data_IF_043575778101
#
_entry.id   IF_043575778101
#
_cell.length_a   1.000
_cell.length_b   1.000
_cell.length_c   1.000
_cell.angle_alpha   90.00
_cell.angle_beta   90.00
_cell.angle_gamma   90.00
#
_symmetry.space_group_name_H-M   'P 1'
#
loop_
_entity.id
_entity.type
_entity.pdbx_description
1 polymer ?
#
# COMPACT_ATOMS: atom_id res chain seq x y z
N UNK A 1 -4.79 -1.84 7.19
CA UNK A 1 -5.44 -1.78 8.05
C UNK A 1 -6.58 -2.40 9.20
N UNK A 2 -6.36 -1.87 9.95
CA UNK A 2 -7.25 -2.32 11.24
C UNK A 2 -8.48 -1.57 11.54
N UNK A 3 -9.73 -1.68 11.66
CA UNK A 3 -10.74 -1.43 11.97
C UNK A 3 -11.23 -1.44 13.15
N UNK A 4 -11.35 -0.99 14.29
CA UNK A 4 -11.94 -1.38 15.73
C UNK A 4 -13.05 -1.65 15.73
N UNK A 5 -13.39 -2.59 16.88
CA UNK A 5 -14.34 -3.61 17.09
C UNK A 5 -16.24 -2.57 16.79
N UNK A 6 -16.30 -1.29 17.26
CA UNK A 6 -16.97 -0.74 17.21
C UNK A 6 -17.38 -0.14 15.79
N UNK A 7 -16.08 -0.22 14.88
CA UNK A 7 -16.15 0.33 13.34
C UNK A 7 -15.99 2.13 13.34
N UNK A 8 -15.53 2.53 14.84
CA UNK A 8 -15.67 4.29 14.61
C UNK A 8 -13.98 4.50 14.21
N UNK A 9 -13.15 3.60 14.30
CA UNK A 9 -11.85 4.09 13.97
C UNK A 9 -11.02 3.09 13.13
N UNK A 10 -10.23 3.24 12.67
CA UNK A 10 -8.68 2.97 11.48
C UNK A 10 -7.86 2.94 11.76
N UNK A 11 -6.87 2.28 11.35
CA UNK A 11 -5.51 2.44 12.16
C UNK A 11 -4.68 1.51 10.29
N UNK A 12 -3.82 2.64 10.11
CA UNK A 12 -3.34 2.21 8.95
C UNK A 12 -1.80 2.11 8.99
N UNK A 13 -1.25 0.97 8.88
CA UNK A 13 0.09 0.65 8.86
C UNK A 13 0.64 -0.07 7.75
N UNK A 14 2.11 0.59 7.54
CA UNK A 14 2.51 -0.26 6.35
C UNK A 14 3.70 -0.87 6.87
N UNK A 15 3.86 -1.89 6.02
CA UNK A 15 5.21 -3.22 6.58
C UNK A 15 5.97 -2.91 5.64
N UNK A 16 7.38 -3.01 5.76
CA UNK A 16 8.39 -2.97 4.58
C UNK A 16 8.71 -3.45 3.66
N UNK A 17 8.72 -3.13 2.07
CA UNK A 17 8.59 -4.43 1.37
C UNK A 17 9.89 -5.34 1.45
N UNK A 18 10.93 -5.12 1.94
CA UNK A 18 12.19 -5.55 2.07
C UNK A 18 12.57 -6.04 3.58
N UNK A 19 11.19 -6.15 4.51
CA UNK A 19 11.09 -6.71 5.61
C UNK A 19 11.53 -7.82 5.73
N UNK A 20 13.11 -8.11 6.70
CA UNK A 20 13.17 -9.94 6.42
C UNK A 20 12.30 -10.44 7.60
N UNK A 21 11.44 -11.63 6.88
CA UNK A 21 10.58 -12.45 7.69
C UNK A 21 11.02 -14.19 6.72
N UNK A 22 10.00 -14.78 7.91
CA UNK A 22 10.15 -16.02 7.82
C UNK A 22 9.01 -16.92 6.92
N UNK A 23 8.83 -16.79 5.61
CA UNK A 23 8.20 -17.28 4.65
C UNK A 23 7.69 -18.65 5.04
N UNK A 24 7.02 -18.99 5.28
CA UNK A 24 6.25 -20.71 5.44
C UNK A 24 6.25 -21.43 4.72
N UNK A 25 6.32 -22.58 4.84
CA UNK A 25 6.47 -23.34 2.91
C UNK A 25 4.82 -23.52 2.63
N UNK A 26 4.65 -23.78 1.30
CA UNK A 26 3.10 -23.23 0.40
C UNK A 26 2.92 -24.30 -0.15
N UNK A 27 2.44 -25.51 -0.06
CA UNK A 27 2.12 -26.15 -1.01
C UNK A 27 1.98 -26.27 -2.38
N UNK A 28 0.71 -25.51 -2.45
CA UNK A 28 0.43 -25.03 -3.57
C UNK A 28 1.21 -24.41 -4.62
N UNK A 29 2.26 -23.90 -4.32
CA UNK A 29 3.49 -23.20 -5.00
C UNK A 29 4.26 -24.29 -5.54
N UNK A 30 4.69 -25.51 -4.36
CA UNK A 30 6.02 -26.25 -4.28
C UNK A 30 6.84 -25.35 -3.74
N UNK A 31 6.30 -24.34 -2.39
CA UNK A 31 7.23 -23.61 -2.19
C UNK A 31 8.21 -23.62 -0.94
N UNK A 32 9.02 -24.37 -0.25
CA UNK A 32 9.56 -24.82 1.19
C UNK A 32 9.55 -24.11 2.24
N UNK A 33 9.54 -22.82 2.02
CA UNK A 33 10.01 -21.84 2.86
C UNK A 33 10.97 -21.32 3.36
N UNK A 34 10.97 -20.06 3.03
CA UNK A 34 12.33 -19.18 3.53
C UNK A 34 12.63 -18.25 4.24
N UNK A 35 14.11 -17.90 4.68
CA UNK A 35 13.87 -16.64 5.14
C UNK A 35 14.39 -15.78 4.33
N UNK A 36 13.74 -14.86 3.80
CA UNK A 36 14.15 -13.58 2.84
C UNK A 36 13.27 -11.83 3.03
N UNK A 37 13.08 -11.40 1.87
CA UNK A 37 12.17 -9.85 2.07
C UNK A 37 11.16 -10.61 1.95
N UNK A 38 9.63 -9.56 2.70
CA UNK A 38 8.76 -9.89 2.65
C UNK A 38 8.28 -10.10 1.56
N UNK A 39 8.18 -9.23 0.01
CA UNK A 39 7.52 -9.11 -1.02
C UNK A 39 8.06 -10.17 -1.61
N UNK A 40 8.84 -11.53 -1.38
CA UNK A 40 8.98 -12.66 -1.68
C UNK A 40 8.04 -13.69 -1.58
N UNK A 41 7.20 -13.61 -0.55
CA UNK A 41 5.57 -14.23 -0.32
C UNK A 41 4.78 -14.32 -1.50
N UNK A 42 4.78 -13.35 -1.45
CA UNK A 42 3.97 -12.80 -3.11
C UNK A 42 4.80 -13.52 -4.74
N UNK A 43 6.03 -13.24 -4.63
CA UNK A 43 6.29 -14.08 -5.68
C UNK A 43 6.39 -15.49 -5.93
N UNK A 44 6.53 -15.74 -4.43
CA UNK A 44 6.55 -17.42 -3.99
C UNK A 44 5.17 -17.50 -4.47
N UNK A 45 4.11 -17.46 -3.73
CA UNK A 45 2.87 -17.87 -3.61
C UNK A 45 2.31 -17.80 -5.14
N UNK A 46 2.58 -16.64 -6.07
CA UNK A 46 2.03 -16.65 -6.95
C UNK A 46 2.11 -17.66 -8.11
N UNK A 47 3.05 -18.68 -7.93
CA UNK A 47 3.96 -19.51 -9.03
C UNK A 47 2.46 -20.57 -8.35
N UNK A 48 1.85 -21.21 -10.14
CA UNK A 48 1.34 -22.43 -10.14
C UNK A 48 1.73 -23.33 -10.95
N UNK A 49 2.16 -24.34 -10.16
CA UNK A 49 2.91 -25.91 -11.00
C UNK A 49 2.22 -25.86 -12.34
N UNK A 50 2.73 -26.26 -13.53
CA UNK A 50 2.39 -26.68 -14.69
C UNK A 50 1.89 -25.14 -15.91
N UNK A 51 1.88 -23.72 -15.19
CA UNK A 51 1.15 -22.71 -15.40
C UNK A 51 2.08 -21.60 -15.91
N UNK A 52 2.24 -21.03 -16.60
CA UNK A 52 2.88 -19.88 -16.74
C UNK A 52 2.66 -18.36 -16.43
N UNK A 53 1.09 -17.88 -16.25
CA UNK A 53 0.65 -17.19 -15.80
C UNK A 53 0.60 -17.29 -14.25
N UNK A 54 1.19 -16.14 -13.39
CA UNK A 54 1.04 -16.39 -11.82
C UNK A 54 -0.33 -15.91 -11.55
N UNK A 55 -1.12 -16.73 -10.54
CA UNK A 55 -1.71 -16.57 -9.41
C UNK A 55 -2.10 -15.41 -8.31
N UNK A 56 -2.57 -14.17 -8.31
CA UNK A 56 -2.42 -13.46 -7.74
C UNK A 56 -3.30 -13.56 -6.34
N UNK A 57 -4.72 -14.42 -6.39
CA UNK A 57 -5.42 -14.88 -5.42
C UNK A 57 -4.37 -15.99 -4.45
N UNK A 58 -3.51 -16.94 -5.15
CA UNK A 58 -2.20 -17.72 -4.21
C UNK A 58 -1.21 -17.13 -4.24
N UNK A 59 -0.27 -15.94 -4.59
CA UNK A 59 0.46 -15.06 -3.78
C UNK A 59 0.14 -14.16 -2.60
N UNK A 60 -1.68 -13.69 -2.57
CA UNK A 60 -1.77 -13.29 -1.32
C UNK A 60 -2.13 -14.56 -0.31
N UNK A 61 -2.66 -15.19 -0.79
CA UNK A 61 -3.13 -16.58 0.16
C UNK A 61 -1.21 -16.61 1.08
N UNK A 62 -0.41 -16.70 0.02
CA UNK A 62 1.66 -16.83 0.96
C UNK A 62 1.51 -15.64 2.05
N UNK A 63 1.13 -14.40 1.23
CA UNK A 63 1.60 -12.93 1.88
C UNK A 63 0.41 -12.80 2.96
N UNK A 64 -0.58 -13.18 2.76
CA UNK A 64 -1.42 -13.39 4.87
C UNK A 64 -0.67 -14.16 5.33
N UNK A 65 -0.26 -15.64 4.88
CA UNK A 65 0.11 -16.42 6.00
C UNK A 65 1.60 -15.85 6.44
N UNK A 66 2.23 -15.35 5.42
CA UNK A 66 3.65 -14.54 6.24
C UNK A 66 3.65 -13.33 6.95
N UNK A 67 2.55 -12.58 6.70
CA UNK A 67 2.34 -11.24 7.55
C UNK A 67 1.26 -11.69 9.19
N UNK A 68 0.61 -12.38 8.79
CA UNK A 68 0.00 -13.78 10.29
C UNK A 68 1.20 -14.31 10.99
N UNK A 69 1.61 -14.98 10.47
CA UNK A 69 2.86 -15.13 10.92
C UNK A 69 4.06 -14.56 11.90
N UNK A 70 4.26 -13.62 10.83
CA UNK A 70 5.44 -12.30 11.51
C UNK A 70 4.48 -11.50 12.75
N UNK A 71 3.13 -11.14 12.60
CA UNK A 71 2.43 -10.01 13.24
C UNK A 71 1.64 -11.02 14.49
N UNK A 72 1.53 -12.02 14.04
CA UNK A 72 0.59 -12.93 15.87
C UNK A 72 -0.81 -12.77 14.73
N UNK A 73 -1.34 -12.23 14.05
CA UNK A 73 -2.95 -12.17 13.56
C UNK A 73 -2.62 -13.29 13.33
N UNK A 74 -4.07 -13.81 13.84
CA UNK A 74 -4.66 -15.20 13.57
C UNK A 74 -5.79 -14.90 12.29
N UNK A 75 -6.33 -14.05 11.98
CA UNK A 75 -7.00 -13.88 10.64
C UNK A 75 -7.08 -12.50 10.00
N UNK A 76 -7.10 -12.51 8.48
CA UNK A 76 -7.64 -11.42 8.00
C UNK A 76 -9.22 -11.51 7.71
N UNK A 77 -9.62 -10.59 8.00
CA UNK A 77 -11.57 -10.55 7.19
C UNK A 77 -11.45 -10.75 5.94
N UNK A 78 -10.00 -9.50 5.22
CA UNK A 78 -10.38 -9.04 3.88
C UNK A 78 -9.07 -8.76 3.53
N UNK A 79 -8.95 -9.07 1.88
CA UNK A 79 -7.50 -8.61 1.56
C UNK A 79 -7.87 -8.03 0.02
N UNK A 80 -7.19 -7.23 -0.04
CA UNK A 80 -6.78 -6.90 -1.91
C UNK A 80 -5.52 -6.75 -2.28
N UNK A 81 -5.77 -7.02 -3.33
CA UNK A 81 -4.13 -6.84 -4.25
C UNK A 81 -4.43 -5.60 -5.35
N UNK A 82 -3.96 -4.43 -5.56
CA UNK A 82 -4.03 -3.56 -6.64
C UNK A 82 -2.74 -3.86 -7.56
N UNK A 83 -2.85 -4.18 -9.03
CA UNK A 83 -2.01 -4.14 -9.98
C UNK A 83 -2.12 -2.71 -9.97
N UNK A 84 -1.07 -2.19 -11.02
CA UNK A 84 -1.03 -0.98 -11.70
C UNK A 84 -1.84 -0.41 -12.30
N UNK A 85 -2.26 -1.12 -13.17
CA UNK A 85 -3.99 -1.08 -13.89
C UNK A 85 -4.97 -0.68 -13.03
N UNK A 86 -5.36 -1.68 -11.98
CA UNK A 86 -6.26 -1.64 -10.71
C UNK A 86 -6.18 -0.22 -10.15
N UNK A 87 -4.48 0.19 -9.52
CA UNK A 87 -4.53 1.53 -9.09
C UNK A 87 -5.21 2.80 -9.99
N UNK A 88 -4.51 2.66 -11.11
CA UNK A 88 -5.06 3.78 -12.00
C UNK A 88 -6.83 3.79 -12.30
N UNK A 89 -7.52 2.53 -12.51
CA UNK A 89 -8.41 2.55 -12.86
C UNK A 89 -9.51 3.15 -11.35
N UNK A 90 -8.77 2.60 -9.96
CA UNK A 90 -9.15 2.99 -9.15
C UNK A 90 -9.57 4.71 -9.01
N UNK A 91 -8.38 5.62 -9.01
CA UNK A 91 -8.74 6.96 -9.02
C UNK A 91 -9.16 7.20 -10.03
N UNK A 92 -9.22 6.88 -11.14
CA UNK A 92 -10.03 7.48 -12.47
C UNK A 92 -11.55 7.35 -11.91
N UNK A 93 -11.75 6.35 -10.85
CA UNK A 93 -12.94 5.83 -10.88
C UNK A 93 -13.98 6.36 -8.83
N UNK A 94 -12.93 7.04 -9.06
CA UNK A 94 -13.09 8.12 -7.79
C UNK A 94 -12.95 9.66 -8.06
N UNK A 95 -12.93 9.93 -9.10
CA UNK A 95 -12.87 11.30 -10.17
C UNK A 95 -11.36 11.78 -9.41
N UNK A 96 -10.55 11.00 -9.29
CA UNK A 96 -9.40 11.53 -9.05
C UNK A 96 -9.13 11.27 -7.13
N UNK A 97 -7.89 11.93 -6.94
CA UNK A 97 -7.37 12.14 -5.69
C UNK A 97 -6.87 13.09 -5.12
N UNK A 98 -6.85 13.80 -3.85
CA UNK A 98 -5.97 15.17 -3.72
C UNK A 98 -5.10 14.85 -2.79
N UNK A 99 -3.87 15.28 -3.14
CA UNK A 99 -2.86 14.77 -2.35
C UNK A 99 -2.27 15.87 -2.20
N UNK A 100 -0.81 16.26 -0.68
CA UNK A 100 0.63 17.17 -0.62
C UNK A 100 1.68 16.55 -1.70
N UNK A 101 2.00 17.27 -2.50
CA UNK A 101 3.26 16.78 -3.00
C UNK A 101 3.99 17.50 -1.93
N UNK A 102 4.87 16.53 -1.30
CA UNK A 102 5.68 17.33 -0.35
C UNK A 102 7.50 17.72 -0.97
N UNK A 103 7.76 17.26 -1.78
CA UNK A 103 9.05 17.13 -2.74
C UNK A 103 8.94 17.84 -4.06
N UNK A 104 9.40 18.54 -4.97
CA UNK A 104 9.40 18.35 -6.52
C UNK A 104 9.81 17.26 -6.72
N UNK A 105 9.35 16.78 -7.68
CA UNK A 105 9.48 15.11 -8.57
C UNK A 105 9.12 15.40 -9.97
N UNK A 106 10.07 15.13 -10.42
CA UNK A 106 10.19 14.97 -11.97
C UNK A 106 10.02 13.47 -12.63
N UNK A 107 9.24 13.49 -13.55
CA UNK A 107 8.82 11.97 -14.04
C UNK A 107 9.61 11.63 -15.01
N UNK A 108 10.69 10.42 -14.96
CA UNK A 108 11.68 10.00 -15.63
C UNK A 108 11.00 9.49 -16.90
N UNK A 109 9.47 8.33 -16.90
CA UNK A 109 8.80 8.04 -17.97
C UNK A 109 8.16 8.81 -18.40
N UNK A 110 7.12 10.20 -18.07
CA UNK A 110 6.12 10.64 -18.50
C UNK A 110 6.23 12.35 -18.90
N UNK A 111 5.54 12.26 -20.30
CA UNK A 111 5.53 14.02 -20.92
C UNK A 111 4.29 14.59 -19.85
N UNK A 112 4.25 15.76 -19.50
CA UNK A 112 3.08 16.77 -19.06
C UNK A 112 1.57 16.06 -19.48
N UNK A 113 1.25 16.00 -20.67
CA UNK A 113 0.47 15.23 -21.14
C UNK A 113 0.20 13.95 -21.31
N UNK A 114 0.61 12.90 -20.27
CA UNK A 114 0.75 11.54 -19.82
C UNK A 114 0.87 11.03 -20.82
N UNK A 115 1.44 11.29 -21.82
CA UNK A 115 1.94 9.91 -23.01
C UNK A 115 3.90 9.48 -22.24
N UNK A 116 3.76 8.54 -22.60
CA UNK A 116 5.36 8.20 -22.62
C UNK A 116 6.33 8.72 -22.87
N UNK A 117 7.36 8.91 -22.40
CA UNK A 117 8.46 9.90 -23.09
C UNK A 117 9.51 9.08 -24.25
N UNK A 118 9.61 9.78 -25.14
CA UNK A 118 10.33 8.95 -26.33
C UNK A 118 11.66 7.88 -25.60
N UNK A 119 11.77 6.51 -26.20
CA UNK A 119 13.38 6.55 -25.77
C UNK A 119 14.34 6.66 -26.90
N UNK A 120 15.25 6.88 -25.48
CA UNK A 120 16.34 7.37 -26.09
C UNK A 120 17.89 7.02 -25.53
N UNK A 121 18.28 5.56 -25.68
CA UNK A 121 19.27 5.22 -25.06
C UNK A 121 20.79 5.56 -24.19
N UNK A 122 21.26 6.59 -25.39
CA UNK A 122 21.92 7.80 -24.90
C UNK A 122 21.46 8.86 -24.36
N UNK A 123 20.21 9.03 -23.81
CA UNK A 123 19.86 10.28 -22.90
C UNK A 123 20.13 9.76 -21.36
N UNK A 124 19.96 10.64 -20.82
CA UNK A 124 19.72 10.44 -19.14
C UNK A 124 18.67 9.86 -18.89
N UNK A 125 18.58 8.80 -18.14
CA UNK A 125 17.49 7.64 -17.64
C UNK A 125 17.06 6.79 -19.28
N UNK A 126 17.38 7.25 -20.11
CA UNK A 126 16.96 6.59 -21.51
C UNK A 126 15.96 7.13 -21.84
N UNK A 127 15.22 8.73 -21.65
CA UNK A 127 14.21 9.03 -22.62
C UNK A 127 14.54 10.40 -22.50
N UNK A 128 14.07 10.67 -24.08
CA UNK A 128 14.35 12.35 -24.48
C UNK A 128 13.04 12.96 -24.34
N UNK A 129 12.82 14.67 -24.49
CA UNK A 129 11.78 15.21 -24.70
C UNK A 129 11.20 15.65 -23.29
N UNK A 130 9.88 16.34 -23.18
CA UNK A 130 9.24 17.14 -22.00
C UNK A 130 9.26 16.03 -20.45
N UNK A 131 9.56 16.87 -19.58
CA UNK A 131 8.73 15.58 -18.68
C UNK A 131 7.93 16.65 -17.60
N UNK A 132 7.09 15.34 -17.07
CA UNK A 132 5.73 15.47 -16.17
C UNK A 132 6.26 16.26 -14.36
N UNK A 133 6.32 17.09 -14.16
CA UNK A 133 6.62 17.86 -13.15
C UNK A 133 5.63 18.01 -11.92
N UNK A 134 6.08 17.32 -10.87
CA UNK A 134 4.86 17.41 -10.03
C UNK A 134 5.31 18.36 -8.67
N UNK A 135 5.13 19.67 -8.77
CA UNK A 135 5.86 20.42 -7.83
C UNK A 135 4.80 20.50 -6.26
N UNK A 136 5.98 21.05 -5.33
CA UNK A 136 5.38 21.14 -3.70
C UNK A 136 4.05 21.91 -3.76
N UNK A 137 2.96 20.73 -2.87
CA UNK A 137 1.69 21.79 -2.81
C UNK A 137 0.97 20.66 -2.96
N UNK A 138 -0.63 21.17 -3.00
CA UNK A 138 -1.56 20.68 -3.11
C UNK A 138 -1.58 20.48 -4.54
N UNK A 139 -2.30 19.16 -4.96
CA UNK A 139 -2.57 18.60 -6.14
C UNK A 139 -3.61 17.43 -6.07
N UNK A 140 -4.32 17.96 -7.41
CA UNK A 140 -5.32 16.98 -7.97
C UNK A 140 -4.87 16.07 -8.81
N UNK A 141 -4.85 14.60 -8.51
CA UNK A 141 -4.17 13.44 -9.24
C UNK A 141 -5.20 12.44 -9.92
N UNK A 142 -5.19 12.39 -11.07
CA UNK A 142 -5.79 11.43 -11.92
C UNK A 142 -4.88 10.43 -12.22
N UNK A 143 -5.81 9.26 -12.63
CA UNK A 143 -5.07 7.56 -11.94
C UNK A 143 -3.68 7.29 -12.79
N UNK A 144 -3.21 7.83 -14.35
CA UNK A 144 -2.19 7.93 -14.60
C UNK A 144 -1.00 8.72 -13.39
N UNK A 145 -1.37 10.09 -13.36
CA UNK A 145 -0.78 10.87 -12.19
C UNK A 145 -0.11 9.93 -11.14
N UNK A 146 -0.87 9.52 -10.50
CA UNK A 146 -0.81 8.56 -9.00
C UNK A 146 0.01 7.90 -9.49
N UNK A 147 -0.29 6.54 -10.47
CA UNK A 147 0.56 5.75 -11.13
C UNK A 147 2.18 6.02 -10.95
N UNK A 148 2.44 7.57 -11.98
CA UNK A 148 3.19 7.89 -12.56
C UNK A 148 4.20 8.38 -11.13
N UNK A 149 3.17 8.78 -10.40
CA UNK A 149 4.49 9.85 -9.10
C UNK A 149 4.83 8.49 -8.03
N UNK A 150 3.65 7.21 -8.10
CA UNK A 150 3.76 6.24 -6.95
C UNK A 150 5.07 5.29 -7.69
N UNK A 151 5.56 5.68 -8.87
CA UNK A 151 6.85 5.39 -9.52
C UNK A 151 8.41 5.55 -9.92
N UNK A 152 7.96 7.08 -9.19
CA UNK A 152 9.24 7.72 -9.30
C UNK A 152 10.36 7.27 -8.20
N UNK A 153 11.39 6.86 -8.84
CA UNK A 153 12.39 6.14 -7.50
C UNK A 153 13.77 7.48 -7.35
N UNK A 154 13.86 8.30 -8.76
CA UNK A 154 15.13 9.20 -9.17
C UNK A 154 14.62 10.64 -8.37
N UNK A 155 14.28 10.48 -7.31
CA UNK A 155 14.36 11.86 -6.43
C UNK A 155 14.80 12.27 -5.00
N UNK A 156 15.40 13.04 -4.47
CA UNK A 156 16.17 13.25 -3.30
C UNK A 156 15.84 12.36 -2.22
N UNK A 157 16.24 10.99 -1.59
CA UNK A 157 15.49 9.49 -1.13
C UNK A 157 15.29 8.82 -1.38
N UNK A 158 15.83 8.61 -3.04
CA UNK A 158 15.58 7.02 -3.46
C UNK A 158 14.58 6.82 -3.55
N UNK A 159 14.16 4.82 -2.80
CA UNK A 159 13.34 4.06 -2.80
C UNK A 159 11.97 4.71 -1.33
N UNK A 160 12.97 4.89 -0.20
CA UNK A 160 12.22 5.58 0.78
C UNK A 160 11.39 6.51 0.08
N UNK A 161 11.21 7.72 -0.43
CA UNK A 161 10.40 8.76 -0.59
C UNK A 161 9.28 7.96 -2.39
N UNK A 162 9.89 6.56 -2.67
CA UNK A 162 8.73 5.99 -3.31
C UNK A 162 7.97 5.00 -2.43
N UNK A 163 8.52 4.56 -1.46
CA UNK A 163 7.48 4.21 0.11
C UNK A 163 6.46 5.00 0.31
N UNK A 164 6.93 6.23 0.82
CA UNK A 164 6.44 7.73 0.76
C UNK A 164 5.02 7.69 0.24
N UNK A 165 5.48 7.96 -1.52
CA UNK A 165 4.33 8.63 -2.44
C UNK A 165 3.70 7.39 -2.41
N UNK A 166 3.59 6.06 -2.28
CA UNK A 166 2.39 5.00 -2.62
C UNK A 166 1.83 4.52 -1.28
N UNK A 167 2.38 5.70 0.08
CA UNK A 167 1.46 5.78 1.09
C UNK A 167 0.83 6.53 0.78
N UNK A 168 1.17 7.87 0.63
CA UNK A 168 0.01 8.90 0.25
C UNK A 168 -1.13 8.73 -0.75
N UNK A 169 -0.66 8.07 -1.57
CA UNK A 169 -1.69 7.73 -2.69
C UNK A 169 -2.81 6.63 -1.94
N UNK A 170 -2.27 5.93 -1.51
CA UNK A 170 -3.21 5.04 -0.74
C UNK A 170 -4.32 5.62 0.82
N UNK A 171 -3.36 7.03 1.10
CA UNK A 171 -4.16 7.09 2.39
C UNK A 171 -5.15 8.30 1.52
N UNK A 172 -4.74 9.19 0.66
CA UNK A 172 -5.86 9.79 -0.57
C UNK A 172 -6.87 9.21 -0.32
N UNK A 173 -6.61 8.00 -1.46
CA UNK A 173 -7.55 7.15 -2.02
C UNK A 173 -8.91 6.43 -0.53
N UNK A 174 -8.10 6.24 0.28
CA UNK A 174 -8.86 5.33 1.40
C UNK A 174 -9.93 6.82 1.84
N UNK A 175 -9.30 7.89 1.67
CA UNK A 175 -9.55 8.92 2.54
C UNK A 175 -11.28 9.70 1.45
N UNK A 176 -10.62 9.13 0.29
CA UNK A 176 -11.77 9.89 -1.22
C UNK A 176 -12.80 8.62 -1.10
N UNK A 177 -11.85 7.47 -0.60
CA UNK A 177 -13.24 6.14 -0.35
C UNK A 177 -14.28 6.46 0.83
N UNK A 178 -13.97 7.11 1.93
CA UNK A 178 -14.46 7.34 2.95
C UNK A 178 -15.13 8.50 3.27
N UNK A 179 -14.91 9.22 1.84
CA UNK A 179 -15.88 10.40 1.86
C UNK A 179 -17.36 10.43 1.97
N UNK A 180 -18.45 10.62 2.86
CA UNK A 180 -19.54 10.20 3.04
C UNK A 180 -20.68 10.37 1.70
N UNK A 181 -20.04 10.95 0.26
CA UNK A 181 -20.73 10.92 -0.50
C UNK A 181 -20.55 10.12 -1.48
N UNK A 182 -19.29 9.13 -1.43
CA UNK A 182 -19.22 7.77 -1.57
C UNK A 182 -19.80 7.35 -1.49
N UNK A 183 -19.70 6.72 -0.13
CA UNK A 183 -20.22 5.46 0.29
C UNK A 183 -22.08 5.67 0.36
N UNK A 184 -22.53 6.81 0.72
CA UNK A 184 -23.84 7.08 0.01
C UNK A 184 -24.48 6.89 -1.00
N UNK A 185 -23.76 6.74 -1.96
CA UNK A 185 -23.98 6.52 -3.14
C UNK A 185 -23.72 5.46 -3.80
N UNK A 186 -24.79 4.54 -4.02
CA UNK A 186 -24.79 2.96 -4.32
C UNK A 186 -24.52 2.45 -5.80
N UNK A 187 -24.37 3.60 -6.76
CA UNK A 187 -23.93 3.53 -8.56
C UNK A 187 -22.43 4.34 -7.82
N UNK A 188 -22.17 4.57 -7.33
CA UNK A 188 -20.67 5.18 -7.45
C UNK A 188 -19.63 3.76 -6.85
N UNK A 189 -20.25 2.93 -5.25
CA UNK A 189 -19.56 1.82 -4.97
C UNK A 189 -19.72 0.60 -5.99
N UNK A 190 -20.43 0.41 -6.96
CA UNK A 190 -21.07 -0.50 -8.24
C UNK A 190 -20.10 -0.12 -9.44
N UNK A 191 -19.83 1.59 -9.52
CA UNK A 191 -18.57 1.93 -10.37
C UNK A 191 -17.26 1.45 -9.98
N UNK A 192 -16.95 1.65 -8.75
CA UNK A 192 -15.82 1.48 -8.61
C UNK A 192 -16.07 -0.07 -8.14
N UNK A 193 -16.42 -0.99 -7.73
CA UNK A 193 -16.57 -2.81 -7.81
C UNK A 193 -16.49 -2.97 -9.31
N UNK A 194 -16.91 -2.75 -10.12
CA UNK A 194 -16.93 -2.82 -11.19
C UNK A 194 -15.43 -2.59 -12.61
N UNK A 195 -14.91 -1.60 -11.70
CA UNK A 195 -13.86 -0.95 -12.42
C UNK A 195 -12.43 -1.48 -12.18
N UNK A 196 -12.73 -2.04 -10.99
CA UNK A 196 -11.75 -3.02 -10.10
C UNK A 196 -11.69 -4.34 -10.64
N UNK A 197 -13.34 -4.67 -10.83
CA UNK A 197 -13.60 -6.22 -10.93
C UNK A 197 -12.31 -7.64 -11.29
N UNK A 198 -11.57 -7.38 -12.25
CA UNK A 198 -10.20 -8.31 -12.21
C UNK A 198 -9.11 -7.94 -12.01
N UNK A 199 -9.06 -6.51 -11.62
CA UNK A 199 -7.76 -5.78 -11.16
C UNK A 199 -7.40 -5.55 -9.77
N UNK A 200 -8.57 -6.41 -8.88
CA UNK A 200 -8.70 -6.21 -7.92
C UNK A 200 -8.82 -8.23 -6.90
N UNK A 201 -8.30 -8.19 -6.09
CA UNK A 201 -8.31 -9.86 -5.21
C UNK A 201 -8.80 -9.43 -4.72
N UNK A 202 -10.33 -10.11 -3.88
CA UNK A 202 -11.06 -9.63 -2.61
C UNK A 202 -10.69 -10.79 -2.27
N UNK A 203 -10.77 -11.29 -0.87
CA UNK A 203 -10.64 -12.30 -0.32
C UNK A 203 -11.04 -12.05 1.33
N UNK A 204 -11.92 -12.76 1.52
CA UNK A 204 -12.74 -13.11 3.09
C UNK A 204 -14.40 -12.24 2.76
N UNK A 205 -13.93 -10.69 3.02
CA UNK A 205 -15.43 -10.04 2.64
C UNK A 205 -15.75 -9.51 1.33
N UNK A 206 -17.13 -9.47 1.20
CA UNK A 206 -17.78 -8.88 -0.21
C UNK A 206 -17.07 -7.47 0.10
N UNK A 207 -16.68 -6.46 -1.43
CA UNK A 207 -16.45 -5.45 -1.78
C UNK A 207 -17.42 -4.61 -0.91
N UNK A 208 -18.48 -4.61 -1.20
CA UNK A 208 -19.83 -3.97 -0.80
C UNK A 208 -20.38 -3.99 0.53
N UNK A 209 -20.23 -5.80 1.09
CA UNK A 209 -20.54 -5.35 2.56
C UNK A 209 -18.90 -4.58 3.78
N UNK A 210 -17.98 -4.52 3.41
CA UNK A 210 -16.89 -3.99 3.80
C UNK A 210 -17.42 -2.29 3.40
N UNK A 211 -17.18 -2.17 2.29
CA UNK A 211 -18.15 -0.07 1.67
C UNK A 211 -19.27 0.13 2.80
N UNK A 212 -20.17 -0.83 3.26
CA UNK A 212 -21.20 -0.53 3.97
C UNK A 212 -20.58 -0.70 5.32
N UNK A 213 -20.17 -1.71 6.40
CA UNK A 213 -19.39 -1.40 7.65
C UNK A 213 -18.57 -0.46 7.85
N UNK A 214 -17.54 0.02 6.67
CA UNK A 214 -16.88 1.31 6.75
C UNK A 214 -17.23 3.00 6.73
N UNK A 215 -19.34 3.04 6.25
CA UNK A 215 -19.44 3.95 5.98
C UNK A 215 -19.14 5.12 6.82
N UNK A 216 -19.24 4.43 8.50
CA UNK A 216 -19.54 5.68 9.05
C UNK A 216 -17.63 6.07 9.85
N UNK A 217 -16.81 5.65 8.64
CA UNK A 217 -15.72 5.90 8.55
C UNK A 217 -15.38 7.58 8.24
N UNK A 218 -14.06 8.34 8.84
CA UNK A 218 -13.95 9.24 7.44
C UNK A 218 -12.63 9.54 7.93
N UNK A 219 -11.92 10.37 6.95
CA UNK A 219 -10.53 10.64 6.98
C UNK A 219 -9.55 10.80 8.58
N UNK A 220 -10.64 11.82 9.69
CA UNK A 220 -10.54 12.23 10.22
C UNK A 220 -10.09 11.02 11.68
N UNK A 221 -10.86 10.03 11.50
CA UNK A 221 -11.07 9.01 12.44
C UNK A 221 -9.79 7.78 12.00
N UNK A 222 -8.99 7.89 10.40
CA UNK A 222 -7.82 7.38 9.89
C UNK A 222 -7.02 7.55 10.54
N UNK A 223 -6.30 6.70 11.57
CA UNK A 223 -5.11 6.93 12.49
C UNK A 223 -3.58 6.15 11.97
N UNK A 224 -2.67 7.05 10.70
CA UNK A 224 -1.44 6.15 10.90
C UNK A 224 -0.50 6.02 11.58
N UNK A 225 -0.13 4.61 11.45
CA UNK A 225 0.70 4.30 12.64
C UNK A 225 2.72 3.92 11.60
N UNK A 226 3.41 4.81 12.15
CA UNK A 226 4.46 4.41 11.70
C UNK A 226 5.49 3.37 12.50
N UNK A 227 5.65 2.54 11.94
CA UNK A 227 6.82 1.55 12.42
C UNK A 227 8.26 2.05 12.44
N UNK A 228 9.00 2.57 12.68
CA UNK A 228 10.78 2.35 12.55
C UNK A 228 11.15 1.28 12.10
N UNK A 229 12.15 1.24 11.31
CA UNK A 229 12.88 -0.03 10.64
C UNK A 229 14.32 0.61 11.41
N UNK A 230 15.05 -1.04 11.40
CA UNK A 230 16.56 -0.43 11.07
C UNK A 230 16.88 -1.99 10.26
N UNK A 231 17.97 -1.81 9.69
CA UNK A 231 18.33 -2.29 8.49
C UNK A 231 18.67 -4.10 9.45
N UNK A 232 18.57 -5.19 8.67
CA UNK A 232 18.89 -6.45 8.91
C UNK A 232 20.44 -6.52 8.03
N UNK A 233 21.52 -7.42 8.87
CA UNK A 233 22.39 -7.60 8.06
C UNK A 233 22.86 -9.25 8.76
N UNK A 234 23.82 -9.99 7.93
CA UNK A 234 24.82 -11.02 8.23
C UNK A 234 25.81 -10.60 8.14
N UNK A 235 27.15 -10.56 9.09
CA UNK A 235 28.07 -9.45 8.66
C UNK A 235 27.56 -8.17 8.20
N UNK A 236 28.88 -7.94 7.31
CA UNK A 236 28.83 -6.34 6.73
C UNK A 236 27.61 -6.44 5.41
N UNK A 237 26.72 -7.35 5.01
CA UNK A 237 25.77 -7.51 4.07
C UNK A 237 24.57 -6.80 4.26
N UNK A 238 24.05 -6.43 3.62
CA UNK A 238 22.70 -5.85 4.24
C UNK A 238 22.04 -6.87 3.56
N UNK A 239 20.97 -7.51 3.94
CA UNK A 239 19.27 -7.86 3.72
C UNK A 239 18.26 -7.47 3.39
N UNK A 240 17.87 -6.50 4.02
CA UNK A 240 17.05 -6.03 4.15
C UNK A 240 16.29 -5.21 5.51
N UNK A 241 14.45 -4.87 5.67
CA UNK A 241 14.69 -3.75 6.82
C UNK A 241 14.08 -5.22 7.87
N UNK A 242 14.42 -4.50 9.06
CA UNK A 242 13.64 -5.05 10.13
C UNK A 242 13.13 -4.05 11.20
N UNK A 243 12.18 -4.66 12.26
CA UNK A 243 11.02 -4.44 12.57
C UNK A 243 11.38 -4.76 13.73
N UNK A 244 11.96 -5.58 14.69
CA UNK A 244 12.44 -6.03 15.78
C UNK A 244 12.47 -5.17 17.15
N UNK A 245 13.06 -3.74 17.22
CA UNK A 245 13.50 -2.49 17.70
C UNK A 245 12.53 -1.04 17.83
N UNK A 246 12.02 -0.74 19.00
CA UNK A 246 10.63 -0.10 19.20
C UNK A 246 9.53 -0.52 19.43
N UNK A 247 8.76 0.29 18.70
CA UNK A 247 7.19 0.20 19.74
C UNK A 247 6.41 -1.00 18.76
N UNK A 248 6.61 -2.19 18.14
CA UNK A 248 6.38 -3.24 17.15
C UNK A 248 6.00 -3.97 17.99
N UNK A 249 6.15 -4.25 18.96
CA UNK A 249 5.76 -5.38 19.70
C UNK A 249 4.73 -5.54 20.16
N UNK A 250 4.67 -3.98 20.92
CA UNK A 250 3.45 -4.20 21.85
C UNK A 250 2.61 -3.59 20.68
N UNK A 251 2.51 -2.96 19.83
CA UNK A 251 1.99 -2.38 18.51
C UNK A 251 0.61 -3.86 17.68
N UNK A 252 2.04 -5.05 17.79
CA UNK A 252 1.13 -6.29 17.25
C UNK A 252 0.27 -6.67 17.99
N UNK A 253 0.99 -6.50 19.68
CA UNK A 253 0.17 -7.14 20.80
C UNK A 253 -1.39 -6.28 20.93
N UNK A 254 -1.21 -5.11 20.71
CA UNK A 254 -2.14 -4.04 20.72
C UNK A 254 -3.25 -4.55 19.73
N UNK A 255 -2.60 -4.08 18.35
CA UNK A 255 -3.15 -4.70 17.17
C UNK A 255 -4.05 -6.08 17.71
N UNK A 256 -3.49 -6.87 17.71
CA UNK A 256 -4.55 -8.43 17.96
C UNK A 256 -5.50 -8.88 19.11
N UNK A 257 -5.36 -7.18 20.08
CA UNK A 257 -6.20 -7.37 21.00
C UNK A 257 -7.41 -6.14 21.21
N UNK A 258 -7.03 -5.79 19.87
CA UNK A 258 -8.32 -4.56 19.38
C UNK A 258 -7.80 -3.18 20.39
N UNK A 259 -6.66 -2.91 20.74
CA UNK A 259 -5.97 -2.01 21.98
C UNK A 259 -5.65 -0.84 21.16
N UNK A 260 -5.37 -0.59 19.58
CA UNK A 260 -4.66 0.22 19.42
C UNK A 260 -5.48 1.67 19.35
N UNK A 261 -6.86 2.13 20.11
CA UNK A 261 -6.84 3.04 20.57
C UNK A 261 -6.07 3.77 21.87
N UNK A 262 -5.96 2.93 23.15
CA UNK A 262 -5.04 3.11 23.94
C UNK A 262 -3.46 2.74 23.53
N UNK A 263 -3.19 1.85 23.34
CA UNK A 263 -1.60 2.35 22.39
C UNK A 263 -1.32 3.38 21.60
N UNK A 264 -2.57 3.58 20.92
CA UNK A 264 -1.91 5.33 19.95
C UNK A 264 -2.37 6.45 20.83
N UNK A 265 -3.26 6.59 21.75
CA UNK A 265 -2.86 7.48 22.93
C UNK A 265 -1.78 7.47 23.55
N UNK A 266 -0.98 6.11 23.93
CA UNK A 266 0.16 5.97 24.41
C UNK A 266 1.62 6.39 24.11
N UNK A 267 1.39 6.45 22.30
CA UNK A 267 2.76 6.04 21.52
C UNK A 267 2.45 7.27 20.12
N UNK A 268 1.95 8.85 20.75
CA UNK A 268 1.68 10.04 20.03
C UNK A 268 2.67 10.08 18.76
N UNK A 269 4.21 9.67 18.97
CA UNK A 269 5.44 9.39 18.62
C UNK A 269 5.33 8.87 16.70
N UNK A 270 4.31 7.79 17.19
CA UNK A 270 4.50 6.56 16.62
C UNK A 270 2.54 7.03 15.37
N UNK A 271 2.14 8.67 15.54
CA UNK A 271 1.01 8.65 15.02
C UNK A 271 1.22 9.70 13.94
N UNK A 272 0.45 9.36 13.24
CA UNK A 272 0.34 10.59 11.92
C UNK A 272 2.07 10.96 11.78
N UNK A 273 2.82 10.78 11.63
CA UNK A 273 3.92 10.79 11.46
C UNK A 273 4.56 11.23 10.30
N UNK A 274 4.59 12.38 9.96
CA UNK A 274 4.84 13.36 8.27
C UNK A 274 3.46 13.38 7.95
N UNK A 275 2.73 13.58 8.23
CA UNK A 275 1.52 13.93 7.89
C UNK A 275 1.23 15.68 7.91
N UNK A 276 1.33 16.72 6.92
CA UNK A 276 0.95 17.90 6.95
C UNK A 276 -0.05 18.27 8.55
N UNK A 277 0.00 18.30 9.28
CA UNK A 277 -0.77 19.55 10.02
C UNK A 277 -1.81 20.23 9.28
N UNK A 278 -3.04 19.98 9.15
CA UNK A 278 -4.17 20.89 8.19
C UNK A 278 -3.62 22.62 8.40
#
# INVERSE_FOLDING_TARGET
LHVNADLTKAYLTSLPRDLVVNIPAFPPAKFGGERTKITHAMMYGSRVPGVKKPSVQQGYQLMAKTVSAYTGIPKFDGGAVLTFRGLTKLIDALGGIDIYVDQKVVSIHRAPDGKPRPSCPRCEHGYSGPRMTYNVGNMHMVGWQALDYARQRYTNGGDYTRQRHQRQIIEAAVGKILQGDFLSNPASIDNVVGALGEMLTVVGIKPVALAYALRNLSPQTITQVGLPGSGAYSGSRYLGENLSSGPQKSYFLALRQDKLDAWAAANKKYVNVGSPQG
#
